data_IF_009437933835
#
_entry.id   IF_009437933835
#
_cell.length_a   1.000
_cell.length_b   1.000
_cell.length_c   1.000
_cell.angle_alpha   90.00
_cell.angle_beta   90.00
_cell.angle_gamma   90.00
#
_symmetry.space_group_name_H-M   'P 1'
#
loop_
_entity.id
_entity.type
_entity.pdbx_description
1 polymer ?
#
# COMPACT_ATOMS: atom_id res chain seq x y z
N UNK A 1 -12.32 -3.40 18.05
CA UNK A 1 -12.71 -5.09 17.36
C UNK A 1 -11.57 -6.08 17.68
N UNK A 2 -10.22 -5.44 17.70
CA UNK A 2 -9.74 -6.92 18.74
C UNK A 2 -9.94 -7.21 20.16
N UNK A 3 -10.54 -6.13 20.77
CA UNK A 3 -10.97 -6.56 22.32
C UNK A 3 -12.49 -7.16 22.28
N UNK A 4 -13.30 -6.78 21.19
CA UNK A 4 -14.50 -7.57 21.34
C UNK A 4 -14.26 -9.16 20.59
N UNK A 5 -13.45 -9.54 19.98
CA UNK A 5 -13.20 -9.97 19.58
C UNK A 5 -12.67 -11.44 20.92
N UNK A 6 -11.90 -10.73 21.64
CA UNK A 6 -11.64 -11.29 22.59
C UNK A 6 -12.42 -11.35 23.72
N UNK A 7 -13.37 -10.59 24.18
CA UNK A 7 -14.09 -10.67 24.93
C UNK A 7 -15.22 -11.50 24.26
N UNK A 8 -15.64 -12.08 23.25
CA UNK A 8 -16.70 -12.94 22.40
C UNK A 8 -16.21 -14.36 22.62
N UNK A 9 -15.01 -14.36 22.48
CA UNK A 9 -14.22 -15.78 22.18
C UNK A 9 -13.75 -16.23 24.15
N UNK A 10 -13.68 -15.84 25.11
CA UNK A 10 -13.84 -15.58 26.35
C UNK A 10 -15.09 -15.83 27.23
N UNK A 11 -16.01 -14.94 26.44
CA UNK A 11 -17.90 -15.57 26.93
C UNK A 11 -17.94 -16.91 26.32
N UNK A 12 -17.57 -17.07 25.53
CA UNK A 12 -18.28 -18.19 24.96
C UNK A 12 -17.48 -19.68 24.46
N UNK A 13 -16.20 -19.54 25.75
CA UNK A 13 -15.15 -20.45 25.32
C UNK A 13 -15.72 -22.12 24.68
N UNK A 14 -17.31 -22.40 25.36
CA UNK A 14 -17.66 -23.85 24.98
C UNK A 14 -18.07 -23.82 23.50
N UNK A 15 -18.25 -22.61 22.77
CA UNK A 15 -18.87 -22.58 21.79
C UNK A 15 -17.39 -22.67 20.55
N UNK A 16 -16.28 -21.26 21.21
CA UNK A 16 -15.25 -21.73 20.63
C UNK A 16 -14.53 -23.34 20.49
N UNK A 17 -14.44 -24.08 21.25
CA UNK A 17 -14.07 -25.36 21.70
C UNK A 17 -14.83 -26.32 20.24
N UNK A 18 -16.48 -25.52 19.75
CA UNK A 18 -17.18 -27.04 19.54
C UNK A 18 -17.29 -26.54 17.87
N UNK A 19 -17.09 -24.86 17.67
CA UNK A 19 -17.08 -24.66 15.94
C UNK A 19 -15.72 -24.46 15.46
N UNK A 20 -14.53 -23.95 15.98
CA UNK A 20 -13.24 -23.38 16.02
C UNK A 20 -12.56 -25.29 15.65
N UNK A 21 -12.13 -24.93 14.48
CA UNK A 21 -10.85 -26.14 14.14
C UNK A 21 -9.87 -25.94 14.80
N UNK A 22 -9.00 -26.89 15.17
CA UNK A 22 -7.34 -26.33 16.12
C UNK A 22 -6.68 -25.09 15.76
N UNK A 23 -6.78 -24.78 14.63
CA UNK A 23 -5.82 -24.33 13.37
C UNK A 23 -6.34 -23.02 13.65
N UNK A 24 -7.66 -22.92 13.55
CA UNK A 24 -8.00 -21.09 13.73
C UNK A 24 -8.11 -21.05 14.68
N UNK A 25 -8.63 -21.69 16.11
CA UNK A 25 -8.55 -21.28 17.60
C UNK A 25 -7.04 -21.07 17.66
N UNK A 26 -5.95 -21.48 17.28
CA UNK A 26 -4.41 -21.18 17.64
C UNK A 26 -3.83 -19.65 16.91
N UNK A 27 -4.53 -19.94 15.54
CA UNK A 27 -4.00 -18.50 15.23
C UNK A 27 -5.04 -17.55 15.68
N UNK A 28 -6.10 -17.34 15.76
CA UNK A 28 -6.75 -15.94 16.49
C UNK A 28 -6.35 -16.00 17.90
N UNK A 29 -5.80 -16.98 18.93
CA UNK A 29 -5.26 -16.71 20.09
C UNK A 29 -4.05 -16.16 19.84
N UNK A 30 -3.54 -16.29 18.84
CA UNK A 30 -1.90 -15.36 18.35
C UNK A 30 -1.90 -13.93 17.87
N UNK A 31 -2.76 -14.29 17.05
CA UNK A 31 -3.45 -13.07 16.97
C UNK A 31 -3.69 -11.67 17.96
N UNK A 32 -4.77 -12.41 18.91
CA UNK A 32 -4.98 -11.30 19.96
C UNK A 32 -3.69 -11.31 20.69
N UNK A 33 -3.05 -12.38 21.19
CA UNK A 33 -1.64 -11.76 21.91
C UNK A 33 -1.14 -10.65 21.40
N UNK A 34 -0.72 -10.57 20.13
CA UNK A 34 -0.04 -9.86 19.67
C UNK A 34 -0.54 -7.84 19.79
N UNK A 35 -1.31 -8.33 20.53
CA UNK A 35 -1.67 -6.77 20.82
C UNK A 35 -0.81 -6.07 22.51
N UNK A 36 -0.78 -7.32 22.70
CA UNK A 36 -0.08 -7.08 24.26
C UNK A 36 0.91 -7.51 24.77
N UNK A 37 1.58 -8.88 24.14
CA UNK A 37 2.69 -9.55 23.80
C UNK A 37 3.21 -10.20 22.72
N UNK A 38 3.70 -9.04 22.09
CA UNK A 38 4.33 -8.99 20.11
C UNK A 38 5.41 -10.51 20.31
N UNK A 39 5.94 -10.71 21.28
CA UNK A 39 7.13 -11.19 21.45
C UNK A 39 6.97 -12.86 21.58
N UNK A 40 5.68 -13.20 22.40
CA UNK A 40 5.05 -14.51 22.57
C UNK A 40 3.96 -14.71 21.21
N UNK A 41 3.51 -13.98 20.76
CA UNK A 41 2.80 -14.18 19.85
C UNK A 41 3.45 -14.57 18.70
N UNK A 42 4.50 -13.87 18.13
CA UNK A 42 5.84 -14.48 17.63
C UNK A 42 6.14 -16.31 17.42
N UNK A 43 6.69 -16.37 19.08
CA UNK A 43 6.32 -17.49 19.27
C UNK A 43 5.61 -18.26 18.78
N UNK A 44 4.16 -18.27 19.19
CA UNK A 44 3.07 -19.12 19.13
C UNK A 44 2.91 -19.12 17.17
N UNK A 45 2.99 -18.25 16.38
CA UNK A 45 3.67 -18.01 15.16
C UNK A 45 4.59 -18.87 14.38
N UNK A 46 5.12 -19.03 15.05
CA UNK A 46 7.06 -19.61 14.92
C UNK A 46 5.95 -21.39 14.93
N UNK A 47 5.74 -21.76 16.08
CA UNK A 47 5.15 -23.37 16.32
C UNK A 47 3.82 -23.82 15.43
N UNK A 48 3.31 -22.82 15.07
CA UNK A 48 2.16 -23.31 14.17
C UNK A 48 2.99 -23.30 12.60
N UNK A 49 3.75 -22.67 12.04
CA UNK A 49 4.27 -22.46 11.06
C UNK A 49 5.38 -23.86 10.82
N UNK A 50 5.53 -24.47 12.38
CA UNK A 50 6.99 -25.46 12.31
C UNK A 50 5.63 -26.84 11.96
N UNK A 51 5.02 -26.92 12.46
CA UNK A 51 3.53 -27.65 12.21
C UNK A 51 3.05 -27.75 10.95
N UNK A 52 2.52 -26.80 10.26
CA UNK A 52 2.80 -26.52 8.69
C UNK A 52 3.56 -26.66 8.00
N UNK A 53 4.91 -27.01 8.52
CA UNK A 53 5.87 -26.69 7.24
C UNK A 53 6.18 -28.44 7.53
N UNK A 54 6.25 -29.08 8.56
CA UNK A 54 5.92 -30.78 8.56
C UNK A 54 4.88 -31.57 7.69
N UNK A 55 3.91 -30.77 7.65
CA UNK A 55 2.57 -30.96 7.13
C UNK A 55 2.95 -31.16 5.70
N UNK A 56 3.14 -29.57 5.08
CA UNK A 56 3.93 -29.59 3.80
C UNK A 56 5.22 -30.42 2.82
N UNK A 57 6.21 -30.49 3.83
CA UNK A 57 6.55 -31.57 3.62
C UNK A 57 6.83 -33.44 3.65
N UNK A 58 5.46 -33.52 4.28
CA UNK A 58 4.98 -34.86 3.75
C UNK A 58 3.75 -34.72 2.51
N UNK A 59 3.25 -33.70 2.62
CA UNK A 59 2.11 -33.77 1.24
C UNK A 59 3.18 -33.59 0.36
N UNK A 60 4.32 -33.28 -0.23
CA UNK A 60 5.65 -32.85 -1.27
C UNK A 60 6.23 -34.27 -1.28
N UNK A 61 6.19 -34.85 -0.29
CA UNK A 61 6.89 -36.70 -0.90
C UNK A 61 5.59 -37.59 -1.15
N UNK A 62 4.52 -37.45 -0.80
CA UNK A 62 3.21 -38.04 -1.15
C UNK A 62 3.28 -37.81 -2.44
N UNK A 63 3.42 -36.89 -2.86
CA UNK A 63 3.46 -36.04 -4.44
C UNK A 63 4.11 -36.82 -5.38
N UNK A 64 5.54 -36.93 -5.10
CA UNK A 64 6.33 -37.61 -5.42
C UNK A 64 6.29 -39.50 -5.72
N UNK A 65 6.01 -39.55 -4.75
CA UNK A 65 5.62 -41.07 -4.82
C UNK A 65 4.09 -41.55 -5.65
N UNK A 66 3.35 -41.01 -5.52
CA UNK A 66 1.97 -40.87 -6.27
C UNK A 66 2.19 -40.38 -8.33
N UNK A 67 3.37 -39.53 -8.21
CA UNK A 67 3.60 -39.58 -9.26
C UNK A 67 4.44 -40.38 -9.96
N UNK A 68 5.35 -41.83 -9.41
CA UNK A 68 5.97 -43.06 -9.64
C UNK A 68 5.10 -44.15 -9.44
N UNK A 69 3.82 -44.39 -9.28
CA UNK A 69 3.00 -44.98 -9.01
C UNK A 69 1.60 -45.00 -9.88
N UNK A 70 1.83 -43.62 -10.61
CA UNK A 70 0.69 -43.05 -11.65
C UNK A 70 -0.53 -43.09 -11.37
N UNK A 71 -1.25 -42.72 -10.05
CA UNK A 71 -2.27 -43.29 -9.56
C UNK A 71 -3.07 -41.11 -9.63
N UNK A 72 -3.51 -40.94 -10.65
CA UNK A 72 -3.79 -39.54 -10.97
C UNK A 72 -5.10 -39.07 -9.78
N UNK A 73 -5.99 -40.21 -9.45
CA UNK A 73 -6.90 -39.32 -8.94
C UNK A 73 -6.58 -39.38 -6.95
N UNK A 74 -5.65 -40.20 -6.71
CA UNK A 74 -5.15 -39.56 -5.43
C UNK A 74 -3.97 -38.78 -5.20
N UNK A 75 -3.15 -38.30 -6.58
CA UNK A 75 -2.26 -37.32 -6.67
C UNK A 75 -3.06 -35.78 -6.69
N UNK A 76 -4.59 -35.47 -7.43
CA UNK A 76 -5.11 -34.28 -7.17
C UNK A 76 -5.54 -34.25 -6.45
N UNK A 77 -5.99 -35.60 -5.79
CA UNK A 77 -6.48 -35.13 -3.85
C UNK A 77 -5.15 -34.18 -2.67
N UNK A 78 -4.15 -34.78 -2.82
CA UNK A 78 -2.86 -34.75 -2.37
C UNK A 78 -2.52 -33.48 -2.85
N UNK A 79 -2.78 -32.93 -3.56
CA UNK A 79 -2.39 -31.49 -4.50
C UNK A 79 -3.33 -30.80 -3.92
N UNK A 80 -4.72 -31.34 -3.75
CA UNK A 80 -5.63 -30.32 -2.87
C UNK A 80 -5.11 -29.84 -1.48
N UNK A 81 -5.08 -30.66 -0.79
CA UNK A 81 -4.72 -30.72 0.23
C UNK A 81 -2.83 -30.20 0.25
N UNK A 82 -2.07 -29.93 -0.29
CA UNK A 82 -1.21 -29.33 -0.37
C UNK A 82 -1.36 -27.63 -0.62
N UNK A 83 -2.24 -27.50 -1.49
CA UNK A 83 -2.73 -25.78 -1.63
C UNK A 83 -3.58 -25.37 -0.16
N UNK A 84 -4.44 -26.41 0.15
CA UNK A 84 -4.69 -25.46 1.28
C UNK A 84 -4.25 -25.65 2.46
N UNK A 85 -2.85 -26.41 2.77
CA UNK A 85 -2.27 -26.27 3.60
C UNK A 85 -1.18 -25.36 3.44
N UNK A 86 -1.16 -24.89 2.03
CA UNK A 86 -0.12 -23.30 1.78
C UNK A 86 -0.73 -22.19 1.91
N UNK A 87 -1.83 -22.36 1.59
CA UNK A 87 -2.62 -21.22 1.92
C UNK A 87 -3.24 -20.67 3.65
N UNK A 88 -2.75 -22.23 4.23
CA UNK A 88 -3.11 -21.67 5.74
C UNK A 88 -1.57 -21.35 6.10
N UNK A 89 -0.66 -21.85 5.79
CA UNK A 89 0.84 -21.38 6.25
C UNK A 89 1.05 -20.09 5.37
N UNK A 90 0.74 -19.20 4.46
CA UNK A 90 0.93 -17.99 4.01
C UNK A 90 0.32 -16.87 4.83
N UNK A 91 -1.01 -17.56 5.42
CA UNK A 91 -1.93 -16.49 5.98
C UNK A 91 -1.19 -16.17 8.07
N UNK A 92 -0.37 -17.34 8.37
CA UNK A 92 0.21 -17.63 9.66
C UNK A 92 1.83 -16.43 9.50
N UNK A 93 2.19 -16.99 8.01
CA UNK A 93 3.34 -16.33 8.10
C UNK A 93 3.73 -15.07 7.08
N UNK A 94 2.43 -14.16 7.07
CA UNK A 94 2.18 -12.72 6.83
C UNK A 94 2.01 -12.30 8.61
N UNK A 95 1.28 -13.48 9.54
CA UNK A 95 1.00 -12.31 10.68
C UNK A 95 2.06 -12.19 11.55
N UNK A 96 3.06 -13.59 11.03
CA UNK A 96 4.23 -13.29 12.08
C UNK A 96 5.37 -12.26 11.28
N UNK A 97 5.18 -12.09 9.71
CA UNK A 97 5.93 -11.02 9.50
C UNK A 97 5.62 -9.42 9.59
N UNK A 98 3.91 -9.68 9.66
CA UNK A 98 3.42 -7.99 9.96
C UNK A 98 3.57 -7.54 11.65
N UNK A 99 4.43 -8.57 12.69
CA UNK A 99 4.54 -8.04 13.93
C UNK A 99 6.40 -7.41 13.42
N UNK A 100 7.01 -7.77 12.98
CA UNK A 100 8.45 -7.02 12.66
C UNK A 100 7.98 -6.17 11.46
N UNK A 101 7.07 -5.70 10.47
CA UNK A 101 6.52 -5.18 9.88
C UNK A 101 6.37 -3.67 10.72
N UNK A 102 5.71 -3.71 11.73
CA UNK A 102 4.96 -2.80 11.95
C UNK A 102 6.06 -1.72 13.54
N UNK A 103 6.92 -2.41 13.00
CA UNK A 103 8.15 -2.33 14.32
C UNK A 103 9.35 -1.48 13.28
N UNK A 104 8.80 -1.68 11.50
CA UNK A 104 9.88 -0.77 10.84
C UNK A 104 11.54 -1.89 10.41
N UNK A 105 11.35 -3.17 11.08
CA UNK A 105 12.31 -3.92 11.32
C UNK A 105 12.30 -5.20 10.05
N UNK A 106 12.19 -4.28 8.45
CA UNK A 106 12.58 -5.25 7.68
C UNK A 106 13.26 -6.48 6.99
N UNK A 107 14.87 -6.20 7.42
CA UNK A 107 15.65 -6.91 7.28
C UNK A 107 15.22 -7.97 7.84
N UNK A 108 14.57 -7.84 9.45
CA UNK A 108 14.07 -9.81 10.21
C UNK A 108 12.59 -10.14 9.41
N UNK A 109 11.78 -9.32 8.71
CA UNK A 109 10.76 -9.48 7.62
C UNK A 109 11.28 -10.43 6.34
N UNK A 110 12.41 -9.65 6.17
CA UNK A 110 13.19 -10.48 4.50
C UNK A 110 13.61 -11.87 5.49
N UNK A 111 14.03 -11.96 6.70
CA UNK A 111 14.71 -13.23 6.89
C UNK A 111 13.22 -14.37 7.25
N UNK A 112 12.17 -13.88 7.51
CA UNK A 112 11.45 -14.86 7.60
C UNK A 112 10.80 -15.26 5.74
N UNK A 113 10.63 -14.15 5.20
CA UNK A 113 10.54 -14.33 3.77
C UNK A 113 11.37 -15.31 3.10
N UNK A 114 12.36 -15.11 3.22
CA UNK A 114 13.41 -16.32 3.03
C UNK A 114 14.05 -17.46 3.47
N UNK A 115 13.63 -17.87 4.65
CA UNK A 115 13.47 -19.61 5.60
C UNK A 115 12.02 -20.11 4.57
N UNK A 116 10.84 -19.03 4.00
CA UNK A 116 9.99 -19.56 3.45
C UNK A 116 9.87 -20.36 2.06
N UNK A 117 10.00 -19.51 1.79
CA UNK A 117 10.38 -19.20 0.34
C UNK A 117 10.82 -20.81 -0.33
N UNK A 118 11.05 -22.03 -0.19
CA UNK A 118 10.83 -23.50 -0.56
C UNK A 118 9.24 -23.69 -0.68
N UNK A 119 8.41 -23.28 -0.28
CA UNK A 119 6.90 -23.28 -0.20
C UNK A 119 6.23 -22.29 -0.86
N UNK A 120 6.64 -21.21 -0.43
CA UNK A 120 5.55 -20.40 -1.04
C UNK A 120 6.46 -19.48 -1.79
N UNK A 121 7.45 -19.70 -2.84
CA UNK A 121 7.94 -18.61 -4.04
C UNK A 121 7.12 -18.61 -5.57
N UNK A 122 5.55 -19.24 -5.50
CA UNK A 122 4.97 -19.28 -6.33
C UNK A 122 3.31 -18.59 -6.01
N UNK A 123 3.82 -17.87 -4.61
CA UNK A 123 2.44 -17.97 -4.46
C UNK A 123 2.66 -15.95 -4.25
N UNK A 124 1.72 -15.47 -5.07
CA UNK A 124 1.46 -14.11 -5.46
C UNK A 124 1.13 -13.32 -4.04
N UNK A 125 0.98 -13.59 -2.93
CA UNK A 125 0.82 -12.38 -1.79
C UNK A 125 1.89 -12.49 -0.96
N UNK A 126 2.62 -13.79 -0.90
CA UNK A 126 4.36 -13.70 -0.86
C UNK A 126 5.17 -13.19 -1.48
N UNK A 127 5.03 -13.26 -2.90
CA UNK A 127 5.57 -12.15 -3.42
C UNK A 127 5.66 -10.96 -3.90
N UNK A 128 4.32 -10.25 -3.64
CA UNK A 128 3.86 -8.84 -3.13
C UNK A 128 4.40 -8.46 -1.85
N UNK A 129 3.86 -9.07 -0.82
CA UNK A 129 4.56 -8.90 0.76
C UNK A 129 6.30 -8.72 0.62
N UNK A 130 7.36 -9.47 -0.11
CA UNK A 130 8.27 -9.85 -0.16
C UNK A 130 8.53 -8.35 -0.76
N UNK A 131 8.07 -8.05 -1.64
CA UNK A 131 8.61 -6.87 -2.96
C UNK A 131 8.24 -5.70 -1.68
N UNK A 132 7.59 -5.18 -1.35
CA UNK A 132 7.46 -4.38 -0.04
C UNK A 132 8.43 -4.53 0.52
N UNK A 133 8.99 -5.38 1.20
CA UNK A 133 10.16 -5.36 1.88
C UNK A 133 10.83 -4.71 1.18
N UNK A 134 11.42 -5.13 0.16
CA UNK A 134 12.34 -4.57 -0.70
C UNK A 134 11.93 -3.39 -1.14
N UNK A 135 11.28 -3.05 -1.46
CA UNK A 135 10.43 -1.44 -1.65
C UNK A 135 10.88 -0.70 -0.41
N UNK A 136 10.73 -1.12 0.64
CA UNK A 136 11.30 -0.33 2.01
C UNK A 136 12.47 -0.73 2.55
N UNK A 137 13.08 -1.30 2.02
CA UNK A 137 14.63 -1.34 2.34
C UNK A 137 15.39 -0.46 0.90
N UNK A 138 15.13 -0.12 -0.22
CA UNK A 138 15.40 0.68 -1.41
C UNK A 138 16.18 -0.38 -1.93
N UNK A 139 15.62 -1.58 -2.06
CA UNK A 139 16.13 -2.49 -2.89
C UNK A 139 15.65 -2.42 -4.37
N UNK A 140 15.16 -1.46 -4.71
CA UNK A 140 14.60 -1.45 -5.78
C UNK A 140 14.88 -2.30 -6.94
N UNK A 141 15.78 -2.86 -7.38
CA UNK A 141 16.17 -4.25 -8.38
C UNK A 141 15.29 -5.14 -7.86
N UNK A 142 15.49 -5.60 -7.18
CA UNK A 142 14.70 -6.85 -6.40
C UNK A 142 13.35 -6.30 -6.19
N UNK A 143 12.55 -5.38 -6.02
CA UNK A 143 11.33 -4.80 -5.89
C UNK A 143 10.85 -5.38 -7.26
N UNK A 144 11.72 -4.58 -8.11
CA UNK A 144 11.20 -4.87 -10.06
C UNK A 144 10.74 -6.27 -9.90
N UNK A 145 12.10 -7.44 -9.71
CA UNK A 145 11.98 -8.67 -10.01
C UNK A 145 10.85 -9.37 -9.41
N UNK A 146 10.20 -8.88 -8.78
CA UNK A 146 8.43 -9.92 -7.94
C UNK A 146 7.46 -8.71 -8.17
N UNK A 147 7.39 -7.33 -8.21
CA UNK A 147 6.46 -7.01 -8.98
C UNK A 147 6.15 -7.10 -10.68
N UNK A 148 6.96 -6.79 -10.95
CA UNK A 148 6.80 -7.06 -12.84
C UNK A 148 5.97 -8.23 -12.97
N UNK A 149 6.44 -9.33 -12.56
CA UNK A 149 5.57 -10.95 -13.21
C UNK A 149 4.38 -10.50 -12.81
N UNK A 150 3.95 -10.54 -11.47
CA UNK A 150 2.48 -10.08 -11.09
C UNK A 150 1.53 -9.00 -12.11
N UNK A 151 2.43 -7.87 -12.36
CA UNK A 151 1.46 -6.74 -13.02
C UNK A 151 1.53 -7.38 -14.24
N UNK A 152 2.52 -8.06 -15.34
CA UNK A 152 2.42 -8.23 -16.44
C UNK A 152 1.33 -10.20 -16.72
N UNK A 153 1.20 -10.58 -15.42
CA UNK A 153 -0.14 -11.59 -15.44
C UNK A 153 -1.71 -10.95 -15.63
N UNK A 154 -1.31 -9.75 -15.54
CA UNK A 154 -2.46 -8.48 -15.17
C UNK A 154 -2.64 -7.50 -16.18
N UNK A 155 -2.10 -7.60 -16.99
CA UNK A 155 -1.77 -6.26 -18.28
C UNK A 155 -2.49 -5.70 -18.30
N UNK A 156 -3.86 -7.16 -19.24
CA UNK A 156 -4.64 -6.69 -20.18
C UNK A 156 -5.80 -6.04 -18.83
N UNK A 157 -6.12 -6.71 -17.81
CA UNK A 157 -6.97 -5.89 -16.86
C UNK A 157 -6.21 -5.19 -15.68
N UNK A 158 -5.24 -4.10 -15.87
CA UNK A 158 -4.03 -3.61 -14.93
C UNK A 158 -5.11 -3.12 -13.76
N UNK A 159 -6.03 -2.26 -14.04
CA UNK A 159 -6.92 -2.10 -12.22
C UNK A 159 -7.53 -3.12 -11.67
N UNK A 160 -7.35 -4.45 -12.14
CA UNK A 160 -6.93 -5.51 -10.59
C UNK A 160 -5.94 -5.50 -9.86
N UNK A 161 -4.62 -5.05 -10.17
CA UNK A 161 -3.87 -4.86 -9.53
C UNK A 161 -4.32 -3.72 -8.75
N UNK A 162 -3.64 -3.58 -7.23
CA UNK A 162 -3.82 -2.81 -6.39
C UNK A 162 -3.08 -1.17 -6.67
N UNK A 163 -3.68 -0.34 -6.38
CA UNK A 163 -2.95 0.87 -7.32
C UNK A 163 -2.10 1.43 -6.39
N UNK A 164 -1.70 0.73 -5.22
CA UNK A 164 -0.21 1.04 -4.60
C UNK A 164 0.57 -0.25 -5.26
N UNK A 165 0.72 -1.34 -5.37
CA UNK A 165 1.75 -2.15 -6.31
C UNK A 165 2.12 -1.32 -7.55
N UNK A 166 1.15 -0.84 -8.37
CA UNK A 166 1.53 -0.26 -9.63
C UNK A 166 2.23 1.06 -9.19
N UNK A 167 2.11 1.75 -8.28
CA UNK A 167 2.27 3.03 -7.72
C UNK A 167 4.11 2.62 -7.61
N UNK A 168 4.13 1.53 -6.68
CA UNK A 168 5.64 1.07 -5.98
C UNK A 168 6.66 0.64 -7.28
N UNK A 169 6.13 -0.15 -8.33
CA UNK A 169 6.52 -0.20 -9.54
C UNK A 169 6.76 0.61 -10.64
N UNK A 170 5.68 1.80 -10.43
CA UNK A 170 6.81 2.96 -10.88
C UNK A 170 7.47 3.64 -10.21
N UNK A 171 7.90 3.66 -8.85
CA UNK A 171 8.86 4.29 -8.73
C UNK A 171 9.89 3.12 -8.80
N UNK A 172 9.82 2.13 -8.63
CA UNK A 172 11.24 1.44 -8.46
C UNK A 172 11.79 1.34 -10.07
N UNK A 173 11.06 1.18 -11.08
CA UNK A 173 11.66 1.56 -12.12
C UNK A 173 12.53 3.31 -12.22
N UNK A 174 11.52 4.20 -12.08
CA UNK A 174 12.31 5.51 -11.79
C UNK A 174 13.17 5.60 -11.05
N UNK A 175 13.70 4.98 -9.99
CA UNK A 175 14.55 4.81 -8.91
C UNK A 175 15.91 3.74 -9.30
N UNK A 176 15.66 2.64 -10.35
CA UNK A 176 16.76 2.94 -11.75
C UNK A 176 17.13 2.94 -12.90
N UNK A 177 16.55 3.89 -13.15
CA UNK A 177 16.27 4.72 -14.07
C UNK A 177 15.72 4.05 -15.38
N UNK A 178 14.83 3.67 -15.55
CA UNK A 178 13.83 3.11 -16.05
C UNK A 178 12.82 4.19 -16.16
N UNK A 179 13.06 4.89 -16.63
CA UNK A 179 12.12 6.02 -17.20
C UNK A 179 10.85 5.69 -18.15
N UNK A 180 11.52 5.07 -19.40
CA UNK A 180 10.23 4.47 -20.20
C UNK A 180 9.13 3.99 -19.57
N UNK A 181 9.57 2.49 -19.21
CA UNK A 181 8.94 1.62 -18.62
C UNK A 181 7.80 2.12 -17.38
N UNK A 182 8.37 3.10 -16.76
CA UNK A 182 7.40 4.05 -15.55
C UNK A 182 6.59 4.59 -16.33
N UNK A 183 7.00 5.31 -17.30
CA UNK A 183 5.71 6.52 -18.43
C UNK A 183 4.96 5.23 -19.12
N UNK A 184 5.25 3.98 -19.50
CA UNK A 184 4.39 3.19 -20.47
C UNK A 184 3.46 2.53 -19.45
N UNK A 185 3.92 2.26 -18.39
CA UNK A 185 2.68 1.99 -17.20
C UNK A 185 1.99 2.83 -16.49
N UNK A 186 2.15 4.33 -16.38
CA UNK A 186 1.31 5.10 -16.55
C UNK A 186 0.53 5.55 -17.37
N UNK A 187 1.16 5.75 -18.77
CA UNK A 187 -0.17 5.69 -19.39
C UNK A 187 -1.11 4.73 -19.94
N UNK A 188 -0.61 3.69 -19.27
CA UNK A 188 -1.19 2.33 -19.83
C UNK A 188 -2.54 2.54 -18.56
N UNK A 189 -2.05 2.71 -17.52
CA UNK A 189 -3.21 2.79 -16.22
C UNK A 189 -4.29 4.17 -16.90
N UNK A 190 -3.80 4.85 -17.47
CA UNK A 190 -4.46 6.40 -17.98
C UNK A 190 -5.31 6.04 -18.88
N UNK A 191 -5.04 4.99 -19.93
CA UNK A 191 -5.89 4.87 -20.86
C UNK A 191 -7.27 3.43 -20.18
N UNK A 192 -7.17 2.79 -19.12
CA UNK A 192 -7.74 2.02 -19.11
C UNK A 192 -8.79 2.95 -18.17
N UNK A 193 -8.27 4.10 -17.49
CA UNK A 193 -9.33 4.69 -16.68
C UNK A 193 -10.00 5.35 -17.42
N UNK A 194 -9.48 6.11 -18.25
CA UNK A 194 -10.58 6.85 -19.39
C UNK A 194 -11.32 6.13 -19.35
N UNK A 195 -11.06 4.75 -20.42
CA UNK A 195 -12.06 3.54 -21.00
C UNK A 195 -12.94 3.04 -19.75
N UNK A 196 -12.72 2.78 -18.72
CA UNK A 196 -13.85 2.61 -17.58
C UNK A 196 -14.99 3.87 -17.40
N UNK A 197 -14.02 5.11 -17.83
CA UNK A 197 -14.93 6.53 -16.95
C UNK A 197 -15.74 6.37 -18.41
N UNK A 198 -15.68 6.24 -19.35
CA UNK A 198 -16.25 6.26 -21.33
C UNK A 198 -17.45 5.30 -20.72
N UNK A 199 -17.45 3.95 -20.47
CA UNK A 199 -18.16 2.81 -20.85
C UNK A 199 -19.14 3.00 -19.27
N UNK A 200 -18.78 3.07 -18.41
CA UNK A 200 -19.44 3.16 -16.81
C UNK A 200 -19.18 4.50 -16.10
N UNK A 201 -19.59 5.35 -16.07
CA UNK A 201 -19.52 6.84 -15.59
C UNK A 201 -19.86 6.70 -14.08
N UNK A 202 -20.51 6.12 -13.46
CA UNK A 202 -20.85 5.78 -12.05
C UNK A 202 -19.64 4.86 -11.56
N UNK A 203 -18.65 4.17 -12.13
CA UNK A 203 -17.55 3.54 -11.90
C UNK A 203 -16.49 4.03 -11.67
N UNK A 204 -16.05 4.52 -10.36
CA UNK A 204 -14.97 5.40 -9.75
C UNK A 204 -13.54 4.62 -9.54
N UNK A 205 -12.80 4.53 -10.34
CA UNK A 205 -11.52 4.45 -10.61
C UNK A 205 -10.37 5.40 -10.01
N UNK A 206 -9.71 5.55 -9.78
CA UNK A 206 -8.21 6.27 -8.61
C UNK A 206 -6.97 5.97 -8.77
N UNK A 207 -6.55 4.80 -9.53
CA UNK A 207 -5.31 4.27 -9.90
C UNK A 207 -3.87 5.41 -10.34
N UNK A 208 -4.42 5.82 -11.16
CA UNK A 208 -4.08 7.31 -11.62
C UNK A 208 -3.32 8.05 -11.06
N UNK A 209 -4.48 8.67 -10.10
CA UNK A 209 -4.58 9.28 -9.01
C UNK A 209 -3.24 9.24 -7.74
N UNK A 210 -3.66 8.08 -7.75
CA UNK A 210 -2.62 7.22 -6.41
C UNK A 210 -1.71 6.84 -6.70
N UNK A 211 -1.44 6.91 -8.08
CA UNK A 211 0.17 5.98 -8.42
C UNK A 211 0.99 7.61 -8.23
N UNK A 212 0.22 9.10 -9.44
CA UNK A 212 0.60 10.14 -9.37
C UNK A 212 1.11 10.84 -7.94
N UNK A 213 0.19 10.96 -7.06
CA UNK A 213 0.40 10.77 -5.74
C UNK A 213 1.52 10.57 -5.03
N UNK A 214 2.02 8.76 -5.17
CA UNK A 214 2.32 8.46 -4.46
C UNK A 214 4.14 8.51 -5.04
N UNK A 215 4.70 8.92 -5.77
CA UNK A 215 5.53 9.42 -7.02
C UNK A 215 5.58 10.45 -6.13
N UNK A 216 4.71 11.86 -7.25
CA UNK A 216 5.13 12.97 -6.17
C UNK A 216 5.35 13.31 -4.75
N UNK A 217 4.70 12.60 -3.91
CA UNK A 217 5.53 12.05 -2.37
C UNK A 217 6.55 12.15 -2.51
N UNK A 218 7.00 10.70 -3.03
CA UNK A 218 8.19 10.53 -2.76
C UNK A 218 8.96 11.33 -3.21
N UNK A 219 9.33 11.83 -4.48
CA UNK A 219 10.35 13.03 -4.78
C UNK A 219 10.68 14.04 -4.17
N UNK A 220 9.16 14.61 -3.70
CA UNK A 220 9.25 16.17 -2.65
C UNK A 220 9.77 15.53 -1.44
N UNK A 221 9.77 14.15 -0.85
CA UNK A 221 10.36 13.63 0.32
C UNK A 221 12.28 13.31 -0.12
N UNK A 222 12.64 13.34 -1.14
CA UNK A 222 13.90 13.04 -1.62
C UNK A 222 14.48 14.39 -1.92
N UNK A 223 13.73 15.54 -1.84
CA UNK A 223 14.07 16.82 -2.47
C UNK A 223 14.00 17.23 -3.68
N UNK A 224 13.95 16.86 -4.59
CA UNK A 224 13.28 16.93 -6.03
C UNK A 224 11.53 17.13 -6.18
N UNK A 225 12.06 18.56 -5.92
CA UNK A 225 10.20 18.87 -6.59
C UNK A 225 9.59 19.70 -7.23
N UNK A 226 10.75 19.93 -8.14
CA UNK A 226 10.29 20.47 -9.57
C UNK A 226 9.54 19.25 -10.01
N UNK A 227 9.72 18.32 -10.03
CA UNK A 227 9.08 16.83 -10.91
C UNK A 227 8.09 16.46 -9.45
N UNK A 228 8.87 15.89 -8.33
CA UNK A 228 7.36 15.96 -6.96
C UNK A 228 6.11 16.57 -7.35
N UNK A 229 6.31 18.14 -7.10
CA UNK A 229 5.00 18.83 -7.16
C UNK A 229 4.36 18.97 -8.50
N UNK A 230 5.28 18.84 -10.05
CA UNK A 230 4.02 18.44 -10.70
C UNK A 230 3.49 17.00 -10.89
N UNK A 231 3.89 16.39 -10.39
CA UNK A 231 3.23 14.77 -10.13
C UNK A 231 2.46 15.12 -9.22
N UNK A 232 2.61 15.30 -7.98
CA UNK A 232 0.78 15.83 -7.10
C UNK A 232 -0.12 16.91 -7.87
N UNK A 233 0.16 17.92 -8.43
CA UNK A 233 -0.70 18.29 -9.12
C UNK A 233 -1.73 18.06 -9.89
N UNK A 234 -0.85 16.91 -11.14
CA UNK A 234 -1.67 16.20 -12.28
C UNK A 234 -2.29 14.87 -11.31
N UNK A 235 -2.18 14.29 -10.42
CA UNK A 235 -3.01 13.62 -9.50
C UNK A 235 -4.25 13.76 -9.41
N UNK A 236 -4.43 15.25 -9.00
CA UNK A 236 -5.57 15.90 -8.68
C UNK A 236 -6.92 16.37 -9.97
N UNK A 237 -6.12 16.18 -11.32
CA UNK A 237 -7.31 16.21 -12.71
C UNK A 237 -7.94 14.77 -12.83
N UNK A 238 -9.12 15.00 -12.89
CA UNK A 238 -10.00 17.03 -13.00
C UNK A 238 -10.19 17.13 -11.68
N UNK A 239 -10.51 18.07 -11.24
CA UNK A 239 -10.53 18.37 -9.52
C UNK A 239 -12.06 18.50 -8.99
N UNK A 240 -12.97 18.40 -10.23
CA UNK A 240 -13.87 18.26 -9.62
C UNK A 240 -14.64 16.57 -9.19
N UNK A 241 -13.79 15.74 -9.96
CA UNK A 241 -13.99 14.08 -9.52
C UNK A 241 -12.82 13.74 -8.47
N UNK A 242 -11.03 14.27 -8.35
CA UNK A 242 -10.08 13.97 -7.32
C UNK A 242 -10.03 14.54 -6.14
N UNK A 243 -10.26 15.58 -6.50
CA UNK A 243 -10.37 16.58 -5.04
C UNK A 243 -11.27 16.35 -3.75
N UNK A 244 -10.49 15.62 -2.88
CA UNK A 244 -11.31 15.26 -1.59
C UNK A 244 -9.78 15.61 -0.84
N UNK A 245 -10.79 15.06 0.56
CA UNK A 245 -10.04 15.46 1.97
C UNK A 245 -8.80 14.31 1.90
N UNK A 246 -8.89 13.20 1.09
CA UNK A 246 -7.04 12.34 1.22
C UNK A 246 -6.50 13.05 0.54
N UNK A 247 -7.01 13.27 -0.58
CA UNK A 247 -5.78 13.58 -2.07
C UNK A 247 -5.36 14.93 -1.60
N UNK A 248 -6.27 16.05 -0.99
CA UNK A 248 -5.68 17.24 -0.14
C UNK A 248 -4.92 17.22 0.80
N UNK A 249 -5.32 16.11 1.61
CA UNK A 249 -3.84 16.22 2.82
C UNK A 249 -2.66 15.27 2.29
N UNK A 250 -2.11 14.53 1.10
CA UNK A 250 -0.87 14.71 0.94
C UNK A 250 -0.27 15.39 -0.10
N UNK A 251 -1.40 16.40 -0.81
CA UNK A 251 -0.91 17.17 -1.72
C UNK A 251 -0.11 18.62 -1.00
N UNK A 252 -1.53 18.96 0.51
CA UNK A 252 -0.67 19.82 0.96
C UNK A 252 0.42 19.69 1.41
N UNK A 253 0.79 18.53 2.09
CA UNK A 253 1.82 18.26 2.88
C UNK A 253 3.19 18.10 1.99
N UNK A 254 3.06 17.76 0.38
CA UNK A 254 4.07 18.41 0.14
C UNK A 254 4.70 19.54 -0.05
N UNK A 255 3.52 20.57 -0.29
CA UNK A 255 3.79 22.07 -0.50
C UNK A 255 4.17 22.31 0.48
N UNK A 256 3.55 21.54 1.44
CA UNK A 256 4.51 22.91 2.85
C UNK A 256 5.73 22.44 2.76
N UNK A 257 6.27 21.15 2.87
CA UNK A 257 7.65 20.40 2.36
C UNK A 257 8.12 21.46 1.60
N UNK A 258 7.81 21.74 0.69
CA UNK A 258 8.50 22.53 -0.84
C UNK A 258 8.90 24.00 0.12
N UNK A 259 7.30 24.56 0.70
CA UNK A 259 7.81 25.77 0.92
C UNK A 259 8.51 26.13 2.07
N UNK A 260 8.90 24.87 3.07
CA UNK A 260 9.67 24.89 4.27
C UNK A 260 11.14 25.12 3.46
N UNK A 261 11.62 23.96 2.59
CA UNK A 261 12.62 24.51 1.64
C UNK A 261 13.04 25.51 1.00
N UNK A 262 12.00 26.39 0.41
CA UNK A 262 12.23 27.71 -0.21
C UNK A 262 13.02 28.23 0.87
N UNK A 263 12.10 28.57 2.13
CA UNK A 263 12.19 29.45 2.71
C UNK A 263 13.77 29.45 3.33
N UNK A 264 13.94 28.37 3.03
CA UNK A 264 15.34 28.05 4.21
C UNK A 264 16.47 28.26 3.14
N UNK A 265 15.82 28.63 1.48
CA UNK A 265 16.87 28.73 0.81
C UNK A 265 17.86 27.82 -0.06
N UNK A 266 17.37 26.27 0.54
CA UNK A 266 18.22 25.18 -0.04
C UNK A 266 17.72 24.55 -1.45
N UNK A 267 16.51 25.69 -1.68
CA UNK A 267 15.78 25.11 -2.84
C UNK A 267 15.03 26.30 -4.14
N UNK A 268 15.56 26.19 -5.17
CA UNK A 268 14.86 27.48 -5.80
C UNK A 268 14.26 26.57 -7.09
N UNK A 269 12.84 26.57 -7.11
CA UNK A 269 11.95 26.27 -8.14
C UNK A 269 12.25 26.82 -9.82
N UNK A 270 11.89 25.97 -10.31
CA UNK A 270 11.98 27.07 -11.72
C UNK A 270 10.24 27.54 -11.90
N UNK A 271 10.53 28.81 -12.87
CA UNK A 271 9.28 30.02 -12.80
C UNK A 271 8.43 28.87 -13.36
N UNK A 272 8.04 27.77 -14.70
CA UNK A 272 7.11 27.13 -14.71
C UNK A 272 6.41 26.40 -13.80
N UNK A 273 6.82 25.73 -12.72
CA UNK A 273 6.75 25.14 -11.81
C UNK A 273 5.98 25.88 -10.48
N UNK A 274 6.54 26.95 -10.45
CA UNK A 274 5.78 28.27 -9.86
C UNK A 274 4.74 28.53 -10.12
N UNK A 275 4.38 28.97 -11.65
CA UNK A 275 3.02 29.05 -12.18
C UNK A 275 2.09 28.16 -12.45
N UNK A 276 2.40 27.16 -12.29
CA UNK A 276 1.32 25.63 -12.40
C UNK A 276 1.28 25.19 -11.03
N UNK A 277 2.15 25.57 -9.85
CA UNK A 277 1.57 26.00 -8.25
C UNK A 277 0.33 26.72 -8.09
N UNK A 278 0.74 27.85 -8.35
CA UNK A 278 -0.31 29.22 -8.39
C UNK A 278 -1.70 28.79 -9.06
N UNK A 279 -1.56 28.10 -10.26
CA UNK A 279 -3.01 27.35 -11.09
C UNK A 279 -3.97 26.71 -10.22
N UNK A 280 -2.50 25.56 -9.94
CA UNK A 280 -3.48 24.40 -8.52
C UNK A 280 -3.75 25.21 -8.11
N UNK A 281 -3.54 25.67 -7.00
CA UNK A 281 -4.05 25.87 -5.91
C UNK A 281 -5.32 27.27 -6.21
N UNK A 282 -5.14 27.81 -6.82
CA UNK A 282 -6.72 28.45 -7.53
C UNK A 282 -7.59 27.57 -8.11
N UNK A 283 -7.33 26.61 -8.74
CA UNK A 283 -8.28 25.69 -9.18
C UNK A 283 -8.64 24.47 -7.44
N UNK A 284 -8.11 24.02 -6.48
CA UNK A 284 -7.85 23.55 -5.10
C UNK A 284 -9.28 24.80 -4.61
N UNK A 285 -8.87 25.92 -4.67
CA UNK A 285 -9.69 27.05 -4.16
C UNK A 285 -10.90 27.15 -4.57
N UNK A 286 -11.44 26.94 -6.43
CA UNK A 286 -12.87 27.17 -6.86
C UNK A 286 -13.18 25.66 -6.28
N UNK A 287 -12.50 24.78 -6.99
CA UNK A 287 -14.00 23.69 -6.39
C UNK A 287 -13.67 22.93 -4.99
N UNK A 288 -12.80 23.44 -3.98
CA UNK A 288 -12.61 23.01 -2.98
C UNK A 288 -13.28 23.48 -1.69
N UNK A 289 -14.63 24.04 -2.20
CA UNK A 289 -15.28 25.06 -0.84
C UNK A 289 -16.50 24.05 -0.25
N UNK A 290 -16.41 22.95 -0.46
CA UNK A 290 -17.39 22.18 -0.17
C UNK A 290 -16.90 20.57 0.33
N UNK A 291 -15.30 21.34 -0.13
CA UNK A 291 -14.59 19.66 0.66
C UNK A 291 -13.48 19.97 1.85
N UNK A 292 -14.28 19.30 2.96
CA UNK A 292 -13.32 19.32 4.38
C UNK A 292 -11.68 19.36 4.10
N UNK A 293 -10.97 19.91 4.57
CA UNK A 293 -9.90 19.82 4.23
C UNK A 293 -8.97 19.21 5.55
N UNK A 294 -9.68 18.93 6.69
CA UNK A 294 -9.72 17.54 8.02
C UNK A 294 -11.02 16.72 7.76
N UNK A 295 -10.79 15.38 8.23
CA UNK A 295 -11.81 14.96 8.85
C UNK A 295 -11.66 14.90 10.39
N UNK A 296 -12.65 15.78 10.88
CA UNK A 296 -13.02 15.84 12.05
C UNK A 296 -13.47 14.22 13.37
N UNK A 297 -12.78 13.95 14.14
CA UNK A 297 -12.98 12.69 15.10
C UNK A 297 -13.93 13.06 15.69
N UNK A 298 -15.01 12.37 15.88
CA UNK A 298 -16.30 12.95 16.31
C UNK A 298 -16.55 12.77 17.99
N UNK A 299 -14.87 12.81 18.59
CA UNK A 299 -14.59 12.56 20.04
C UNK A 299 -13.60 13.76 20.22
N UNK A 300 -13.11 14.71 19.36
CA UNK A 300 -12.29 16.02 19.56
C UNK A 300 -12.73 16.76 19.77
N UNK A 301 -12.21 17.08 21.11
CA UNK A 301 -12.84 18.72 21.77
C UNK A 301 -13.21 19.98 21.14
N UNK A 302 -11.81 19.91 19.76
CA UNK A 302 -11.54 21.30 19.51
C UNK A 302 -12.01 21.28 18.11
N UNK A 303 -12.83 21.35 17.75
CA UNK A 303 -13.96 21.60 16.65
C UNK A 303 -13.05 23.03 15.53
N UNK A 304 -12.80 22.82 14.60
CA UNK A 304 -11.98 24.11 13.82
C UNK A 304 -12.99 24.74 13.34
N UNK A 305 -13.05 25.50 12.96
CA UNK A 305 -14.36 26.36 12.72
C UNK A 305 -14.47 26.00 11.16
N UNK A 306 -15.76 26.08 11.07
CA UNK A 306 -16.26 25.55 9.56
C UNK A 306 -15.99 25.83 8.59
N UNK A 307 -15.60 27.69 8.42
CA UNK A 307 -15.11 27.89 7.44
C UNK A 307 -13.55 28.24 7.10
N UNK A 308 -12.76 27.78 8.66
CA UNK A 308 -11.32 26.91 8.23
C UNK A 308 -11.08 25.73 7.96
N UNK A 309 -12.45 24.75 7.93
CA UNK A 309 -12.45 23.70 7.68
C UNK A 309 -12.51 23.26 6.17
N UNK A 310 -11.86 23.83 5.32
CA UNK A 310 -11.86 23.65 3.97
C UNK A 310 -10.64 23.95 2.70
N UNK A 311 -10.80 22.91 1.96
CA UNK A 311 -9.69 22.96 0.74
C UNK A 311 -9.61 24.40 0.94
N UNK A 312 -10.49 24.56 0.17
CA UNK A 312 -10.69 26.74 -0.43
C UNK A 312 -9.85 27.48 0.60
N UNK A 313 -10.26 27.36 1.94
CA UNK A 313 -9.12 28.41 3.19
C UNK A 313 -7.67 27.61 3.41
N UNK A 314 -7.45 26.53 3.00
CA UNK A 314 -6.05 26.25 2.74
C UNK A 314 -5.10 26.40 1.69
N UNK A 315 -5.94 25.99 1.09
CA UNK A 315 -5.06 26.41 -0.70
C UNK A 315 -5.00 28.16 -0.76
N UNK A 316 -5.80 28.96 -0.18
CA UNK A 316 -5.42 30.50 0.21
C UNK A 316 -4.71 30.56 0.86
N UNK A 317 -3.95 30.35 2.07
CA UNK A 317 -2.89 30.11 3.09
C UNK A 317 -1.83 29.69 2.39
N UNK A 318 -1.64 28.30 1.89
CA UNK A 318 -0.87 27.74 1.20
C UNK A 318 0.14 29.08 0.27
N UNK A 319 -1.22 29.44 -0.76
CA UNK A 319 -1.19 30.67 -2.00
C UNK A 319 -0.32 31.46 -1.22
N UNK A 320 -0.44 32.09 0.20
CA UNK A 320 -0.11 33.57 0.94
C UNK A 320 1.00 33.49 1.45
N UNK A 321 1.37 31.80 1.81
CA UNK A 321 3.29 31.02 1.86
C UNK A 321 3.77 31.31 0.84
N UNK A 322 3.38 31.04 -0.32
CA UNK A 322 4.01 31.00 -1.51
C UNK A 322 4.44 32.29 -1.58
N UNK A 323 3.62 33.04 -2.37
CA UNK A 323 4.02 34.74 -2.44
C UNK A 323 5.20 35.71 -1.26
N UNK A 324 4.82 34.97 0.49
CA UNK A 324 5.57 35.49 0.80
C UNK A 324 7.53 34.85 0.77
N UNK A 325 7.40 33.71 0.49
CA UNK A 325 8.73 32.83 -0.05
C UNK A 325 9.51 33.42 -0.82
N UNK A 326 8.64 33.58 -2.10
CA UNK A 326 8.82 34.21 -3.70
C UNK A 326 9.42 35.51 -3.35
N UNK A 327 9.13 36.43 -2.05
CA UNK A 327 9.22 37.66 -2.21
C UNK A 327 8.74 38.41 -3.40
N UNK A 328 7.84 38.11 -3.70
CA UNK A 328 6.45 38.78 -4.56
C UNK A 328 5.94 40.22 -4.17
N UNK A 329 5.51 40.66 -2.84
CA UNK A 329 5.27 41.38 -2.00
C UNK A 329 6.47 42.94 -1.84
N UNK A 330 7.77 42.22 -2.61
CA UNK A 330 8.47 43.44 -2.35
C UNK A 330 9.05 44.69 -3.67
#
# INVERSE_FOLDING_TARGET
YFDLAADVLAENAHLTYKFLSPYMYEFLDALLTCQTAPEEAFRMFDEMSSKLTEQLCKLTKQLQEGRQNRDDEAQKKVLQDYDLMQEKYVVVLMAQAKIYWNHAHFPMVEKIFQKSAEFCNNDDTWRLNLAHVFFMQNKYKDAIGLYEPIVKKHYDNILNVSAVVLANLCVSYIMTSQNEEAEELMRKIEKEEEQISYDDPEQKVFHHCIVNLVIGTLYCAKGNYDFGITRVIKSLEPYSKKLGTDTWFYAKRCFLSLLENMSKHMIMLRDAVVQESFQFLELCEGYGKEVPALIEQPLEELHVHIGKNTVTYEARLLKALFYEVISWNK
#
